data_IF_461371855415
#
_entry.id   IF_461371855415
#
_cell.length_a   1.000
_cell.length_b   1.000
_cell.length_c   1.000
_cell.angle_alpha   90.00
_cell.angle_beta   90.00
_cell.angle_gamma   90.00
#
_symmetry.space_group_name_H-M   'P 1'
#
loop_
_entity.id
_entity.type
_entity.pdbx_description
1 polymer ?
#
# COMPACT_ATOMS: atom_id res chain seq x y z
N UNK A 1 -39.01 -26.24 7.10
CA UNK A 1 -37.57 -25.91 7.42
C UNK A 1 -37.32 -25.12 6.90
N UNK A 2 -36.99 -23.98 7.82
CA UNK A 2 -36.22 -22.13 7.91
C UNK A 2 -35.69 -22.60 8.82
N UNK A 3 -34.50 -22.51 8.57
CA UNK A 3 -33.15 -21.93 8.99
C UNK A 3 -31.95 -21.75 8.23
N UNK A 4 -31.84 -20.52 8.05
CA UNK A 4 -30.85 -19.14 8.31
C UNK A 4 -31.24 -18.14 7.31
N UNK A 5 -32.12 -17.88 8.40
CA UNK A 5 -32.03 -16.28 8.62
C UNK A 5 -31.94 -15.99 10.44
N UNK A 6 -30.48 -14.85 10.38
CA UNK A 6 -29.79 -15.03 11.77
C UNK A 6 -28.84 -14.79 11.83
N UNK A 7 -27.63 -13.81 10.92
CA UNK A 7 -26.67 -13.07 11.57
C UNK A 7 -26.51 -11.81 10.41
N UNK A 8 -27.31 -11.24 10.62
CA UNK A 8 -27.06 -10.03 10.16
C UNK A 8 -27.66 -8.28 10.76
N UNK A 9 -27.82 -8.66 12.39
CA UNK A 9 -27.53 -7.77 13.22
C UNK A 9 -26.43 -8.01 14.03
N UNK A 10 -24.62 -7.40 13.64
CA UNK A 10 -24.42 -7.21 14.94
C UNK A 10 -24.17 -6.17 15.04
N UNK A 11 -25.59 -5.66 15.95
CA UNK A 11 -26.03 -4.68 16.84
C UNK A 11 -24.31 -4.44 17.54
N UNK A 12 -23.80 -3.06 16.66
CA UNK A 12 -22.81 -2.67 17.81
C UNK A 12 -23.82 -1.54 18.33
N UNK A 13 -23.81 -2.44 19.53
CA UNK A 13 -24.10 -2.13 20.67
C UNK A 13 -23.36 -0.27 21.26
N UNK A 14 -24.42 0.60 20.98
CA UNK A 14 -24.20 1.87 20.66
C UNK A 14 -23.47 3.03 22.16
N UNK A 15 -23.24 1.48 22.91
CA UNK A 15 -22.92 1.94 24.58
C UNK A 15 -21.80 1.28 24.93
N UNK A 16 -21.62 0.53 23.90
CA UNK A 16 -19.41 -0.39 24.00
C UNK A 16 -18.84 0.96 23.69
N UNK A 17 -18.21 1.74 24.92
CA UNK A 17 -17.27 2.78 24.84
C UNK A 17 -16.25 2.22 24.74
N UNK A 18 -15.73 2.28 23.03
CA UNK A 18 -14.55 1.95 22.97
C UNK A 18 -13.45 2.76 23.56
N UNK A 19 -12.65 2.09 24.38
CA UNK A 19 -11.84 3.09 25.41
C UNK A 19 -10.86 4.06 23.86
N UNK A 20 -10.49 5.27 24.80
CA UNK A 20 -9.83 6.26 23.58
C UNK A 20 -9.22 5.58 23.13
N UNK A 21 -8.52 4.67 24.15
CA UNK A 21 -6.61 4.12 24.20
C UNK A 21 -7.19 3.07 22.47
N UNK A 22 -7.56 2.77 22.64
CA UNK A 22 -7.76 1.65 21.80
C UNK A 22 -8.23 2.40 20.09
N UNK A 23 -9.09 3.39 19.90
CA UNK A 23 -9.14 3.98 18.65
C UNK A 23 -7.99 4.82 18.67
N UNK A 24 -7.19 5.71 19.71
CA UNK A 24 -5.82 6.23 19.47
C UNK A 24 -4.70 4.96 18.66
N UNK A 25 -4.52 3.77 19.70
CA UNK A 25 -3.98 3.12 18.67
C UNK A 25 -3.70 2.51 17.30
N UNK A 26 -5.01 2.45 17.00
CA UNK A 26 -5.77 2.18 15.94
C UNK A 26 -5.07 2.83 14.93
N UNK A 27 -5.85 4.45 14.87
CA UNK A 27 -5.47 5.56 14.00
C UNK A 27 -3.75 5.34 14.04
N UNK A 28 -3.22 5.49 15.21
CA UNK A 28 -1.48 5.73 15.33
C UNK A 28 -1.08 4.76 14.07
N UNK A 29 -1.59 3.35 13.85
CA UNK A 29 -0.84 2.29 13.53
C UNK A 29 -1.22 2.32 12.14
N UNK A 30 -2.08 2.67 11.77
CA UNK A 30 -2.78 3.23 10.50
C UNK A 30 -1.81 4.32 9.56
N UNK A 31 -2.08 5.39 10.60
CA UNK A 31 -1.09 6.53 10.13
C UNK A 31 0.51 6.53 9.95
N UNK A 32 0.95 5.31 10.75
CA UNK A 32 2.03 4.84 10.69
C UNK A 32 2.83 4.29 9.54
N UNK A 33 1.56 3.06 9.30
CA UNK A 33 1.70 1.88 8.41
C UNK A 33 1.44 2.58 6.54
N UNK A 34 0.37 3.89 6.40
CA UNK A 34 0.29 4.22 5.52
C UNK A 34 1.72 5.58 5.04
N UNK A 35 2.59 6.55 6.42
CA UNK A 35 3.43 7.22 6.06
C UNK A 35 4.54 6.07 5.78
N UNK A 36 4.90 4.93 6.27
CA UNK A 36 5.77 3.94 5.92
C UNK A 36 5.47 3.93 4.43
N UNK A 37 4.35 3.07 3.82
CA UNK A 37 4.42 2.91 2.52
C UNK A 37 4.47 4.05 1.47
N UNK A 38 3.99 4.98 1.90
CA UNK A 38 3.94 6.26 0.85
C UNK A 38 5.44 6.64 0.30
N UNK A 39 6.30 6.27 1.49
CA UNK A 39 7.72 6.69 1.24
C UNK A 39 8.26 5.38 0.46
N UNK A 40 7.83 4.43 0.59
CA UNK A 40 8.34 3.82 -0.07
C UNK A 40 7.91 3.18 -1.44
N UNK A 41 6.49 3.71 -1.76
CA UNK A 41 5.85 3.56 -3.35
C UNK A 41 6.78 4.87 -3.82
N UNK A 42 6.77 6.04 -3.30
CA UNK A 42 6.98 7.70 -4.21
C UNK A 42 8.52 6.97 -4.29
N UNK A 43 9.06 6.91 -3.74
CA UNK A 43 10.55 6.32 -3.82
C UNK A 43 10.77 5.04 -4.94
N UNK A 44 10.26 4.13 -4.90
CA UNK A 44 9.79 2.74 -5.80
C UNK A 44 9.20 3.28 -7.18
N UNK A 45 8.54 4.34 -7.19
CA UNK A 45 8.13 4.90 -8.55
C UNK A 45 8.94 6.01 -9.31
N UNK A 46 10.09 6.66 -8.02
CA UNK A 46 10.91 7.49 -8.59
C UNK A 46 12.49 6.88 -9.57
N UNK A 47 12.39 6.17 -8.96
CA UNK A 47 14.10 4.58 -9.42
C UNK A 47 13.63 4.59 -10.72
N UNK A 48 12.29 3.53 -11.29
CA UNK A 48 12.58 2.98 -12.54
C UNK A 48 12.38 4.63 -13.76
N UNK A 49 12.33 5.46 -13.31
CA UNK A 49 12.31 7.01 -13.82
C UNK A 49 13.16 7.17 -14.26
N UNK A 50 14.29 7.80 -12.80
CA UNK A 50 15.59 7.67 -13.24
C UNK A 50 16.58 6.63 -14.13
N UNK A 51 16.40 5.35 -13.99
CA UNK A 51 17.04 4.48 -14.88
C UNK A 51 16.43 4.49 -16.57
N UNK A 52 15.12 4.85 -17.17
CA UNK A 52 14.79 5.14 -17.99
C UNK A 52 15.48 6.39 -18.37
N UNK A 53 15.27 7.16 -17.98
CA UNK A 53 16.27 8.36 -18.26
C UNK A 53 17.76 8.20 -18.40
N UNK A 54 18.59 7.49 -17.63
CA UNK A 54 19.89 6.72 -17.48
C UNK A 54 20.05 6.12 -18.54
N UNK A 55 19.14 5.31 -19.22
CA UNK A 55 19.24 4.26 -20.29
C UNK A 55 18.71 4.99 -21.50
N UNK A 56 18.60 6.01 -21.44
CA UNK A 56 17.97 6.94 -22.96
C UNK A 56 18.89 7.66 -23.07
N UNK A 57 19.84 8.07 -21.92
CA UNK A 57 21.45 8.68 -21.92
C UNK A 57 22.47 8.14 -22.97
N UNK A 58 22.35 6.78 -22.19
CA UNK A 58 23.30 6.13 -22.56
C UNK A 58 23.30 5.95 -23.87
N UNK A 59 21.79 5.56 -24.65
CA UNK A 59 21.59 5.39 -26.12
C UNK A 59 21.73 6.09 -26.89
N UNK A 60 21.80 7.99 -26.15
CA UNK A 60 22.25 8.96 -27.32
C UNK A 60 23.61 9.38 -26.79
N UNK A 61 24.28 8.95 -25.80
CA UNK A 61 25.72 9.35 -25.79
C UNK A 61 26.29 8.32 -25.61
N UNK A 62 26.29 6.71 -26.06
CA UNK A 62 27.31 5.87 -26.17
C UNK A 62 28.29 5.68 -24.86
N UNK A 63 27.93 6.17 -23.80
CA UNK A 63 28.87 6.69 -22.50
C UNK A 63 28.46 5.29 -21.56
N UNK A 64 29.36 4.54 -21.64
CA UNK A 64 29.12 3.00 -20.32
C UNK A 64 28.99 3.35 -18.92
N UNK A 65 28.66 4.80 -18.55
CA UNK A 65 28.51 5.08 -17.19
C UNK A 65 27.16 4.89 -16.61
N UNK A 66 26.13 5.74 -17.59
CA UNK A 66 25.15 5.09 -17.83
C UNK A 66 24.77 4.20 -17.59
N UNK A 67 24.92 3.25 -18.45
CA UNK A 67 24.41 1.56 -18.45
C UNK A 67 24.62 0.93 -16.99
N UNK A 68 25.58 1.42 -16.34
CA UNK A 68 26.53 1.17 -14.90
C UNK A 68 25.94 1.51 -14.20
N UNK A 69 25.24 3.16 -13.79
CA UNK A 69 24.65 3.54 -13.62
C UNK A 69 23.32 3.15 -13.28
N UNK A 70 22.36 2.38 -14.31
CA UNK A 70 21.37 2.12 -14.25
C UNK A 70 21.42 0.54 -13.34
N UNK A 71 22.31 -0.27 -13.63
CA UNK A 71 22.75 -1.85 -13.05
C UNK A 71 22.62 -1.97 -12.04
N UNK A 72 23.51 -0.25 -11.03
CA UNK A 72 23.37 -0.31 -9.56
C UNK A 72 22.52 0.06 -9.31
N UNK A 73 21.82 0.84 -9.68
CA UNK A 73 20.05 1.57 -9.15
C UNK A 73 18.75 0.28 -9.03
N UNK A 74 18.82 -0.30 -10.66
CA UNK A 74 17.97 -1.58 -10.50
C UNK A 74 18.09 -2.40 -9.47
N UNK A 75 19.14 -2.96 -8.23
CA UNK A 75 19.06 -3.61 -7.61
C UNK A 75 18.67 -3.10 -6.01
N UNK A 76 18.84 -1.84 -6.20
CA UNK A 76 18.51 -1.43 -4.97
C UNK A 76 16.59 -0.79 -5.01
N UNK A 77 16.22 -0.93 -6.70
CA UNK A 77 14.55 -0.03 -7.08
C UNK A 77 13.85 -1.54 -6.55
N UNK A 78 14.87 -2.71 -7.00
CA UNK A 78 14.08 -4.04 -6.22
C UNK A 78 13.96 -4.37 -5.50
N UNK A 79 14.88 -4.05 -4.43
CA UNK A 79 14.81 -4.62 -3.20
C UNK A 79 13.55 -3.27 -2.41
N UNK A 80 13.58 -2.28 -2.63
CA UNK A 80 12.34 -1.18 -2.36
C UNK A 80 11.06 -1.33 -2.67
N UNK A 81 10.89 -1.86 -4.04
CA UNK A 81 10.07 -2.03 -4.77
C UNK A 81 9.11 -3.46 -3.81
N UNK A 82 10.06 -4.63 -3.37
CA UNK A 82 9.91 -5.73 -2.54
C UNK A 82 8.91 -4.89 -1.31
N UNK A 83 9.57 -4.25 -0.59
CA UNK A 83 9.53 -3.81 0.91
C UNK A 83 8.23 -3.05 0.74
N UNK A 84 7.99 -1.98 -0.62
CA UNK A 84 6.87 -1.45 -1.04
C UNK A 84 5.37 -2.09 -1.05
N UNK A 85 5.83 -3.58 -2.04
CA UNK A 85 4.60 -4.21 -2.41
C UNK A 85 4.41 -5.06 -0.25
N UNK A 86 5.18 -5.93 0.04
CA UNK A 86 5.02 -6.12 1.33
C UNK A 86 4.05 -4.91 2.35
N UNK A 87 4.55 -3.88 2.06
CA UNK A 87 4.03 -2.66 3.00
C UNK A 87 2.45 -2.60 2.43
N UNK A 88 2.21 -2.85 1.15
CA UNK A 88 0.70 -2.47 0.51
C UNK A 88 -0.31 -3.62 0.97
N UNK A 89 -0.07 -4.42 1.11
CA UNK A 89 -0.41 -5.62 1.41
C UNK A 89 -1.20 -5.30 2.55
N UNK A 90 0.20 -5.09 3.43
CA UNK A 90 -0.81 -5.34 5.08
C UNK A 90 -1.51 -4.03 5.06
N UNK A 91 -1.21 -2.39 4.55
CA UNK A 91 -1.60 -1.51 4.44
C UNK A 91 -3.21 -1.95 3.85
N UNK A 92 -3.54 -2.67 2.81
CA UNK A 92 -4.93 -3.50 2.24
C UNK A 92 -5.53 -4.43 3.31
N UNK A 93 -4.79 -5.15 4.24
CA UNK A 93 -5.53 -5.70 5.17
C UNK A 93 -6.15 -4.80 6.71
N UNK A 94 -5.39 -3.86 6.69
CA UNK A 94 -5.38 -2.65 7.76
C UNK A 94 -6.94 -2.13 7.55
N UNK A 95 -7.19 -1.61 6.01
CA UNK A 95 -8.19 -0.82 5.77
C UNK A 95 -9.45 -1.81 5.85
N UNK A 96 -8.84 -3.10 5.21
CA UNK A 96 -10.13 -4.02 5.89
C UNK A 96 -10.64 -4.59 6.87
N UNK A 97 -9.77 -4.60 7.78
CA UNK A 97 -10.14 -4.94 9.23
C UNK A 97 -10.48 -3.70 10.13
N UNK A 98 -9.53 -2.81 10.03
CA UNK A 98 -10.19 -1.67 10.60
C UNK A 98 -11.06 -0.46 10.12
N UNK A 99 -11.63 -0.15 8.91
CA UNK A 99 -11.94 0.87 8.32
C UNK A 99 -13.53 -0.16 7.22
N UNK A 100 -14.20 -1.21 8.21
CA UNK A 100 -14.58 -1.74 6.70
C UNK A 100 -16.10 -0.71 6.04
N UNK A 101 -16.24 0.10 6.75
CA UNK A 101 -17.27 1.65 6.26
C UNK A 101 -16.98 2.04 5.08
N UNK A 102 -15.37 2.48 5.56
CA UNK A 102 -14.79 3.00 4.40
C UNK A 102 -14.67 2.05 3.42
N UNK A 103 -14.58 0.62 3.49
CA UNK A 103 -14.06 -0.29 2.34
C UNK A 103 -15.26 -0.58 1.69
N UNK A 104 -16.53 -0.32 1.86
CA UNK A 104 -17.76 -0.94 1.34
C UNK A 104 -17.60 -0.05 0.46
N UNK A 105 -17.98 1.64 0.20
CA UNK A 105 -18.20 2.31 -0.02
C UNK A 105 -17.00 2.62 -1.13
N UNK A 106 -16.32 2.46 -0.66
CA UNK A 106 -14.87 3.09 -1.82
C UNK A 106 -13.92 1.82 -2.78
N UNK A 107 -14.40 0.42 -2.15
CA UNK A 107 -13.99 -1.29 -2.12
C UNK A 107 -14.46 -1.29 -4.00
N UNK A 108 -14.82 -0.97 -4.83
CA UNK A 108 -15.11 -0.95 -5.93
C UNK A 108 -14.40 -0.21 -6.69
N UNK A 109 -14.03 1.11 -6.00
CA UNK A 109 -13.00 1.80 -6.57
C UNK A 109 -11.09 1.67 -6.45
N UNK A 110 -11.42 1.12 -5.82
CA UNK A 110 -9.74 0.89 -4.81
C UNK A 110 -9.60 -0.66 -5.04
N UNK A 111 -10.52 -1.45 -4.93
CA UNK A 111 -10.05 -2.97 -5.37
C UNK A 111 -9.94 -3.28 -7.04
N UNK A 112 -10.58 -2.79 -7.71
CA UNK A 112 -9.75 -2.68 -8.91
C UNK A 112 -8.20 -2.94 -9.08
N UNK A 113 -7.44 -1.53 -9.00
CA UNK A 113 -6.17 -1.32 -8.99
C UNK A 113 -5.40 -2.56 -7.94
N UNK A 114 -6.45 -2.95 -6.89
CA UNK A 114 -5.10 -4.01 -5.93
C UNK A 114 -6.16 -5.66 -6.66
N UNK A 115 -6.54 -6.22 -7.46
CA UNK A 115 -6.92 -7.14 -8.20
C UNK A 115 -6.05 -7.15 -9.12
N UNK A 116 -5.18 -6.71 -9.98
CA UNK A 116 -4.17 -6.75 -10.83
C UNK A 116 -2.87 -6.43 -10.50
#
# INVERSE_FOLDING_TARGET
>A
MPLIAGCAHCYVDSNSKVPVSDLLFARSQMGMSLAFHILFAAIGISLPVLMVISEALYLRTGRPVFLELAKRWSRGAAILFAVGAVSGTVLSFELGLLWPGFMEKSGAIIGMPFSL
#
